data_IF_459857158179
#
_entry.id   IF_459857158179
#
_cell.length_a   1.000
_cell.length_b   1.000
_cell.length_c   1.000
_cell.angle_alpha   90.00
_cell.angle_beta   90.00
_cell.angle_gamma   90.00
#
_symmetry.space_group_name_H-M   'P 1'
#
loop_
_entity.id
_entity.type
_entity.pdbx_description
1 polymer ?
#
# COMPACT_ATOMS: atom_id res chain seq x y z
N UNK A 1 22.13 8.87 11.41
CA UNK A 1 20.97 8.56 10.90
C UNK A 1 20.85 7.30 9.73
N UNK A 2 20.10 6.34 9.55
CA UNK A 2 20.02 5.50 8.65
C UNK A 2 19.52 6.30 7.50
N UNK A 3 19.76 5.89 6.28
CA UNK A 3 18.91 6.59 5.01
C UNK A 3 17.81 5.64 5.08
N UNK A 4 16.69 5.59 4.67
CA UNK A 4 15.16 5.37 4.82
C UNK A 4 14.92 4.97 3.24
N UNK A 5 15.62 4.11 2.67
CA UNK A 5 15.37 3.80 1.51
C UNK A 5 15.18 2.33 1.20
N UNK A 6 13.69 1.99 0.24
CA UNK A 6 13.21 0.89 -0.28
C UNK A 6 14.26 -0.33 -0.57
N UNK A 7 14.03 -1.18 0.19
CA UNK A 7 15.06 -2.57 -0.22
C UNK A 7 13.96 -4.01 -0.89
N UNK A 8 14.35 -4.43 -2.13
CA UNK A 8 13.14 -5.41 -2.20
C UNK A 8 13.48 -6.93 -2.10
N UNK A 9 14.74 -6.63 -1.14
CA UNK A 9 14.40 -8.23 -0.48
C UNK A 9 13.85 -7.58 1.32
N UNK A 10 13.58 -7.19 1.50
CA UNK A 10 13.23 -6.36 2.35
C UNK A 10 12.04 -5.78 2.78
N UNK A 11 11.23 -5.52 2.07
CA UNK A 11 9.96 -4.99 1.69
C UNK A 11 8.93 -6.11 1.23
N UNK A 12 7.60 -5.43 1.78
CA UNK A 12 6.52 -6.18 1.08
C UNK A 12 5.34 -5.06 0.79
N UNK A 13 4.27 -5.07 0.14
CA UNK A 13 3.34 -4.75 0.05
C UNK A 13 1.97 -4.40 0.53
N UNK A 14 1.96 -3.78 1.13
CA UNK A 14 0.29 -3.38 1.97
C UNK A 14 -0.75 -2.85 1.27
N UNK A 15 -1.79 -3.48 0.81
CA UNK A 15 -2.77 -2.53 0.32
C UNK A 15 -3.80 -2.56 1.29
N UNK A 16 -4.42 -1.82 1.48
CA UNK A 16 -5.31 -1.60 2.87
C UNK A 16 -6.60 -1.04 2.12
N UNK A 17 -7.91 -2.02 2.19
CA UNK A 17 -9.05 -2.18 1.37
C UNK A 17 -9.72 -1.14 0.51
N UNK A 18 -8.83 -1.37 -0.49
CA UNK A 18 -9.10 -0.36 -1.83
C UNK A 18 -10.69 -1.23 -2.56
N UNK A 19 -11.78 -0.78 -2.09
CA UNK A 19 -13.15 -1.72 -1.80
C UNK A 19 -14.43 -0.65 -2.86
N UNK A 20 -14.90 -1.24 -3.19
CA UNK A 20 -16.29 -1.00 -4.44
C UNK A 20 -16.86 0.15 -3.59
N UNK A 21 -17.80 0.14 -2.44
CA UNK A 21 -17.72 0.83 -1.38
C UNK A 21 -17.50 2.31 -1.27
N UNK A 22 -16.51 2.58 -1.45
CA UNK A 22 -15.33 3.71 -0.87
C UNK A 22 -15.96 4.58 -2.45
N UNK A 23 -15.91 4.21 -3.46
CA UNK A 23 -15.90 4.52 -5.18
C UNK A 23 -16.42 5.83 -5.12
N UNK A 24 -17.87 6.25 -4.20
CA UNK A 24 -18.69 7.20 -4.19
C UNK A 24 -17.93 8.30 -3.15
N UNK A 25 -17.94 7.41 -2.38
CA UNK A 25 -17.41 8.04 -0.95
C UNK A 25 -16.31 9.09 -0.93
N UNK A 26 -15.03 8.69 -1.70
CA UNK A 26 -13.70 9.01 -1.75
C UNK A 26 -13.22 9.90 -3.30
N UNK A 27 -13.37 11.25 -3.25
CA UNK A 27 -13.31 11.97 -4.81
C UNK A 27 -12.14 11.36 -5.34
N UNK A 28 -11.22 11.06 -4.75
CA UNK A 28 -9.49 10.74 -5.59
C UNK A 28 -9.99 9.35 -5.61
N UNK A 29 -11.10 8.28 -5.74
CA UNK A 29 -11.09 7.31 -5.32
C UNK A 29 -10.26 6.23 -6.71
N UNK A 30 -10.68 6.79 -7.90
CA UNK A 30 -10.09 6.16 -9.30
C UNK A 30 -8.43 6.69 -9.29
N UNK A 31 -7.97 7.85 -8.52
CA UNK A 31 -7.21 8.12 -8.55
C UNK A 31 -5.96 7.05 -7.90
N UNK A 32 -6.36 6.77 -6.61
CA UNK A 32 -5.89 6.25 -6.07
C UNK A 32 -5.68 4.28 -5.96
N UNK A 33 -6.89 3.86 -6.39
CA UNK A 33 -6.95 2.83 -7.33
C UNK A 33 -6.19 2.58 -8.51
N UNK A 34 -5.93 3.21 -9.11
CA UNK A 34 -5.15 3.25 -10.31
C UNK A 34 -3.40 3.55 -10.51
N UNK A 35 -3.35 4.02 -9.02
CA UNK A 35 -2.00 3.94 -7.90
C UNK A 35 -1.76 3.12 -7.50
N UNK A 36 -2.32 2.64 -6.38
CA UNK A 36 -2.30 0.86 -5.87
C UNK A 36 -2.01 -0.05 -7.64
N UNK A 37 -2.77 -0.12 -8.35
CA UNK A 37 -2.46 -0.72 -9.54
C UNK A 37 -0.86 -1.33 -10.08
N UNK A 38 -0.54 0.54 -9.92
CA UNK A 38 0.81 0.36 -10.54
C UNK A 38 1.76 -0.40 -9.41
N UNK A 39 1.47 -0.12 -8.13
CA UNK A 39 2.24 -0.34 -7.13
C UNK A 39 2.20 -1.93 -7.08
N UNK A 40 0.80 -2.64 -7.69
CA UNK A 40 0.53 -3.85 -7.25
C UNK A 40 1.75 -4.60 -8.24
N UNK A 41 1.08 -4.17 -9.84
CA UNK A 41 2.24 -4.76 -10.83
C UNK A 41 3.82 -4.37 -10.80
N UNK A 42 4.29 -3.07 -9.96
CA UNK A 42 5.71 -3.01 -9.90
C UNK A 42 5.99 -3.92 -8.67
N UNK A 43 5.40 -4.20 -7.66
CA UNK A 43 5.45 -5.30 -6.52
C UNK A 43 5.37 -6.74 -7.60
N UNK A 44 4.78 -7.26 -8.57
CA UNK A 44 5.17 -8.54 -9.23
C UNK A 44 5.77 -8.79 -9.94
N UNK A 45 6.67 -7.59 -10.64
CA UNK A 45 7.49 -7.52 -11.51
C UNK A 45 8.83 -8.02 -10.95
N UNK A 46 8.90 -7.37 -9.93
CA UNK A 46 9.98 -7.43 -8.80
C UNK A 46 10.41 -8.22 -7.63
N UNK A 47 8.85 -9.25 -7.44
CA UNK A 47 8.93 -10.40 -6.70
C UNK A 47 8.50 -10.02 -5.23
N UNK A 48 8.02 -8.98 -4.99
CA UNK A 48 7.67 -8.48 -3.54
C UNK A 48 6.48 -9.03 -3.23
N UNK A 49 6.35 -9.49 -2.09
CA UNK A 49 4.85 -10.42 -1.11
C UNK A 49 4.50 -9.36 -1.54
N UNK A 50 2.90 -9.26 -1.83
CA UNK A 50 1.74 -8.56 -1.67
C UNK A 50 0.70 -9.05 -1.17
N UNK A 51 0.08 -8.02 0.13
CA UNK A 51 -0.97 -8.38 0.97
C UNK A 51 -1.54 -7.80 0.80
N UNK A 52 -2.77 -7.92 0.38
CA UNK A 52 -4.32 -6.87 0.36
C UNK A 52 -5.38 -7.66 1.64
N UNK A 53 -6.15 -6.39 1.52
CA UNK A 53 -7.36 -6.25 3.17
C UNK A 53 -8.37 -6.52 2.35
N UNK A 54 -9.44 -6.59 3.03
CA UNK A 54 -10.98 -6.14 2.82
C UNK A 54 -11.54 -6.05 4.18
N UNK A 55 -11.77 -4.66 4.74
CA UNK A 55 -12.85 -4.19 5.62
C UNK A 55 -14.18 -4.86 5.03
N UNK A 56 -14.76 -5.80 6.08
CA UNK A 56 -16.10 -5.89 5.91
C UNK A 56 -16.44 -6.65 4.71
N UNK A 57 -16.17 -7.11 3.94
CA UNK A 57 -16.72 -7.29 2.55
C UNK A 57 -17.95 -7.24 2.24
N UNK A 58 -18.95 -7.90 3.31
CA UNK A 58 -20.28 -8.40 3.27
C UNK A 58 -21.02 -7.23 3.00
N UNK A 59 -20.33 -6.16 3.91
CA UNK A 59 -20.86 -4.46 3.44
C UNK A 59 -20.35 -3.41 2.62
N UNK A 60 -18.76 -3.72 2.61
CA UNK A 60 -18.29 -2.79 1.83
C UNK A 60 -17.57 -3.43 0.08
N UNK A 61 -18.01 -4.69 -0.11
CA UNK A 61 -17.75 -5.31 -1.47
C UNK A 61 -16.43 -5.21 -1.46
N UNK A 62 -16.25 -6.38 -2.08
CA UNK A 62 -14.52 -6.59 -2.75
C UNK A 62 -13.94 -5.56 -3.09
N UNK A 63 -12.33 -5.95 -3.07
CA UNK A 63 -11.62 -5.03 -4.19
C UNK A 63 -11.89 -4.78 -5.57
N UNK A 64 -11.57 -3.94 -5.63
CA UNK A 64 -11.87 -3.20 -6.36
C UNK A 64 -11.21 -4.03 -8.19
N UNK A 65 -12.13 -4.06 -9.25
CA UNK A 65 -11.13 -4.65 -10.67
C UNK A 65 -10.16 -4.02 -10.74
N UNK A 66 -9.54 -2.86 -10.64
CA UNK A 66 -8.79 -2.07 -11.25
C UNK A 66 -7.45 -2.65 -10.39
N UNK A 67 -7.26 -2.86 -9.63
CA UNK A 67 -6.47 -3.29 -8.65
C UNK A 67 -6.49 -4.99 -8.19
N UNK A 68 -7.62 -6.17 -8.43
CA UNK A 68 -7.81 -7.13 -8.14
C UNK A 68 -7.25 -8.08 -9.95
N UNK A 69 -7.47 -7.29 -10.73
CA UNK A 69 -7.06 -8.18 -12.06
C UNK A 69 -5.36 -7.86 -11.92
N UNK A 70 -4.83 -7.19 -10.78
CA UNK A 70 -3.59 -7.45 -11.33
C UNK A 70 -2.70 -7.88 -10.01
N UNK A 71 -3.30 -8.62 -9.25
CA UNK A 71 -2.61 -9.45 -8.36
C UNK A 71 -2.11 -10.63 -8.71
N UNK A 72 -1.08 -11.01 -7.87
CA UNK A 72 -0.76 -11.91 -8.37
C UNK A 72 -1.43 -13.49 -8.17
N UNK A 73 -0.99 -14.38 -8.94
CA UNK A 73 -1.51 -15.62 -8.46
C UNK A 73 -1.81 -16.47 -7.24
N UNK A 74 -2.56 -16.68 -6.61
CA UNK A 74 -2.70 -17.07 -5.53
C UNK A 74 -2.88 -16.18 -4.24
N UNK A 75 -2.53 -14.82 -4.63
CA UNK A 75 -3.34 -13.89 -3.34
C UNK A 75 -4.42 -13.71 -3.59
N UNK A 76 -5.16 -13.61 -2.33
CA UNK A 76 -6.63 -13.69 -1.80
C UNK A 76 -6.37 -12.88 -0.56
N UNK A 77 -7.86 -11.83 -0.79
CA UNK A 77 -7.78 -10.72 -0.40
C UNK A 77 -7.76 -10.89 1.22
N UNK A 78 -7.33 -10.70 2.51
CA UNK A 78 -7.74 -10.55 3.94
C UNK A 78 -8.69 -10.08 4.46
N UNK A 79 -10.03 -10.54 4.90
CA UNK A 79 -10.82 -10.08 5.43
C UNK A 79 -10.50 -10.15 6.82
N UNK A 80 -10.84 -8.43 6.81
CA UNK A 80 -10.73 -8.21 8.55
C UNK A 80 -12.10 -7.24 9.36
N UNK A 81 -12.40 -6.97 10.31
CA UNK A 81 -13.13 -5.85 10.75
C UNK A 81 -12.75 -5.28 12.17
N UNK A 82 -11.34 -5.30 12.43
CA UNK A 82 -10.60 -4.79 13.18
C UNK A 82 -10.01 -3.41 11.83
N UNK A 83 -9.77 -2.25 12.23
CA UNK A 83 -9.30 -1.14 10.65
C UNK A 83 -7.90 -1.63 10.76
N UNK A 84 -6.61 -1.63 11.44
CA UNK A 84 -5.39 -2.17 11.20
C UNK A 84 -5.64 -3.32 10.47
N UNK A 85 -4.94 -3.37 9.47
CA UNK A 85 -4.57 -4.71 8.98
C UNK A 85 -3.86 -5.77 9.30
N UNK A 86 -2.71 -5.32 10.10
CA UNK A 86 -1.99 -5.93 11.43
C UNK A 86 -2.67 -7.47 12.25
N UNK A 87 -4.10 -6.40 12.51
CA UNK A 87 -4.72 -7.44 13.68
C UNK A 87 -5.36 -8.50 12.71
N UNK A 88 -5.54 -8.80 11.36
CA UNK A 88 -6.27 -9.13 10.56
C UNK A 88 -5.53 -11.17 10.40
N UNK A 89 -6.14 -12.18 10.80
CA UNK A 89 -5.82 -13.38 10.45
C UNK A 89 -5.42 -13.84 9.64
N UNK A 90 -3.80 -13.98 9.14
CA UNK A 90 -3.15 -14.08 8.50
C UNK A 90 -2.19 -12.92 7.78
N UNK A 91 -2.21 -12.02 8.39
CA UNK A 91 -1.15 -10.88 8.27
C UNK A 91 -0.46 -11.24 8.25
N UNK A 92 0.62 -11.78 7.36
CA UNK A 92 1.81 -12.07 7.43
C UNK A 92 2.95 -11.15 6.26
N UNK A 93 3.85 -10.19 6.70
CA UNK A 93 5.08 -9.33 5.61
C UNK A 93 5.85 -10.49 4.89
N UNK A 94 6.05 -11.68 5.48
CA UNK A 94 6.50 -12.71 4.76
C UNK A 94 8.19 -13.09 5.35
N UNK A 95 8.18 -12.63 6.87
CA UNK A 95 9.68 -12.27 6.95
C UNK A 95 10.50 -11.26 6.80
N UNK A 96 9.05 -10.07 5.84
CA UNK A 96 9.85 -8.49 5.68
C UNK A 96 10.25 -7.61 6.69
N UNK A 97 10.94 -6.80 6.81
CA UNK A 97 10.74 -5.46 8.03
C UNK A 97 10.74 -4.13 7.02
N UNK A 98 10.66 -4.25 6.13
CA UNK A 98 10.03 -3.10 5.24
C UNK A 98 8.41 -3.04 4.78
N UNK A 99 7.86 -2.42 4.86
CA UNK A 99 6.15 -2.42 4.44
C UNK A 99 5.87 -1.09 3.44
N UNK A 100 5.62 -1.27 2.43
CA UNK A 100 5.16 -0.13 1.62
C UNK A 100 3.71 -0.38 1.82
N UNK A 101 2.85 1.08 2.10
CA UNK A 101 1.47 1.48 2.30
C UNK A 101 1.09 1.79 1.70
N UNK A 102 -0.22 1.33 1.27
CA UNK A 102 -0.95 2.38 0.63
C UNK A 102 -2.61 1.73 0.86
N UNK A 103 -3.74 2.90 0.04
CA UNK A 103 -4.99 2.37 0.41
C UNK A 103 -5.98 3.22 1.13
N UNK A 104 -6.94 2.76 1.65
CA UNK A 104 -7.99 3.56 2.09
C UNK A 104 -8.60 2.89 3.75
N UNK A 105 -9.12 4.10 4.71
CA UNK A 105 -9.14 5.58 4.61
C UNK A 105 -7.47 5.98 5.07
N UNK A 106 -7.02 6.77 4.57
CA UNK A 106 -5.55 7.48 4.99
C UNK A 106 -5.51 7.54 6.80
N UNK A 107 -6.69 7.96 6.86
CA UNK A 107 -6.95 8.65 8.46
C UNK A 107 -7.32 7.34 9.41
N UNK A 108 -7.81 6.03 8.94
CA UNK A 108 -8.46 5.38 9.46
C UNK A 108 -7.66 3.87 9.39
N UNK A 109 -7.98 3.05 8.28
CA UNK A 109 -7.33 1.91 8.07
C UNK A 109 -5.84 2.30 8.06
N UNK A 110 -5.53 2.77 6.97
CA UNK A 110 -4.33 2.95 6.50
C UNK A 110 -3.49 3.48 7.90
N UNK A 111 -3.92 4.49 8.32
CA UNK A 111 -3.22 4.82 9.76
C UNK A 111 -2.86 4.06 10.55
N UNK A 112 -3.80 3.06 11.27
CA UNK A 112 -3.57 2.25 12.18
C UNK A 112 -2.69 1.01 11.78
N UNK A 113 -3.20 0.94 10.83
CA UNK A 113 -2.00 -0.37 10.32
C UNK A 113 -0.31 0.64 10.18
N UNK A 114 -0.41 1.60 9.76
CA UNK A 114 0.72 2.28 9.83
C UNK A 114 1.56 2.26 11.71
N UNK A 115 0.76 2.32 12.43
CA UNK A 115 0.86 2.65 14.02
C UNK A 115 1.31 1.31 14.29
N UNK A 116 0.95 0.33 13.88
CA UNK A 116 0.85 -1.15 14.74
C UNK A 116 2.24 -1.78 13.93
N UNK A 117 2.13 -1.39 12.57
CA UNK A 117 3.40 -1.55 11.95
C UNK A 117 4.73 -1.52 12.64
N UNK A 118 5.02 -0.22 12.56
CA UNK A 118 6.04 1.13 13.29
C UNK A 118 6.03 0.45 14.73
N UNK A 119 5.12 0.23 15.63
CA UNK A 119 5.18 -0.28 17.05
C UNK A 119 5.77 -2.13 16.93
N UNK A 120 5.47 -2.60 15.70
CA UNK A 120 6.54 -3.81 15.52
C UNK A 120 7.64 -3.76 15.12
N UNK A 121 8.65 -2.25 15.24
CA UNK A 121 9.61 -2.57 14.78
C UNK A 121 9.95 -2.55 12.97
N UNK A 122 8.92 -2.66 12.52
CA UNK A 122 9.01 -2.92 10.85
C UNK A 122 9.18 -0.96 10.45
N UNK A 123 10.31 -0.83 9.21
CA UNK A 123 10.16 0.24 8.83
C UNK A 123 9.24 0.77 7.49
N UNK A 124 8.34 2.04 7.66
CA UNK A 124 6.49 1.64 7.18
C UNK A 124 7.21 3.04 6.14
N UNK A 125 7.07 2.85 4.92
CA UNK A 125 6.94 3.68 3.84
C UNK A 125 5.38 4.05 3.54
N UNK A 126 4.73 4.91 3.35
CA UNK A 126 3.40 5.47 2.87
C UNK A 126 3.41 6.05 1.60
N UNK A 127 2.94 5.66 0.53
CA UNK A 127 2.69 5.82 -0.68
C UNK A 127 1.78 7.08 -0.66
N UNK A 128 2.15 8.21 -0.66
CA UNK A 128 1.16 9.58 -0.79
C UNK A 128 0.24 9.54 -2.13
N UNK A 129 0.61 9.74 -2.70
CA UNK A 129 -0.34 9.55 -4.15
C UNK A 129 -1.28 8.25 -4.68
N UNK A 130 -0.98 7.10 -3.40
CA UNK A 130 -1.68 5.88 -3.54
C UNK A 130 -2.73 5.56 -2.05
N UNK A 131 -2.95 6.63 -1.24
CA UNK A 131 -3.99 6.56 0.08
C UNK A 131 -4.87 8.11 -0.55
N UNK A 132 -5.80 7.36 0.28
CA UNK A 132 -7.09 8.27 -0.43
C UNK A 132 -7.81 8.39 1.05
N UNK A 133 -9.02 9.58 1.40
CA UNK A 133 -9.87 9.29 2.58
C UNK A 133 -11.16 10.34 1.89
N UNK A 134 -12.01 10.45 2.79
CA UNK A 134 -13.19 10.75 2.08
C UNK A 134 -12.99 12.41 2.08
N UNK A 135 -12.11 13.19 2.99
CA UNK A 135 -11.80 14.59 2.78
C UNK A 135 -10.14 14.64 2.86
N UNK A 136 -9.74 15.33 1.81
CA UNK A 136 -8.62 15.83 1.57
C UNK A 136 -7.96 16.46 3.25
N UNK A 137 -8.74 17.27 3.90
CA UNK A 137 -8.04 17.37 5.28
C UNK A 137 -7.76 16.00 6.09
N UNK A 138 -8.93 14.93 6.00
CA UNK A 138 -8.44 13.57 6.56
C UNK A 138 -7.35 12.66 5.79
N UNK A 139 -6.75 12.62 4.35
CA UNK A 139 -6.27 12.43 3.94
C UNK A 139 -4.54 12.83 4.54
N UNK A 140 -4.69 14.17 4.65
CA UNK A 140 -3.38 15.12 5.06
C UNK A 140 -3.15 14.74 6.61
N UNK A 141 -4.11 14.92 7.55
CA UNK A 141 -3.72 14.25 8.99
C UNK A 141 -3.85 13.10 9.18
N UNK A 142 -3.77 11.82 8.43
CA UNK A 142 -3.39 10.54 8.01
C UNK A 142 -1.85 10.48 7.89
N UNK A 143 -1.64 11.12 6.97
CA UNK A 143 -0.22 11.51 6.36
C UNK A 143 0.62 11.96 7.45
N UNK A 144 0.46 13.07 7.61
CA UNK A 144 1.06 13.85 8.72
C UNK A 144 1.22 12.82 10.13
N UNK A 145 -0.19 12.78 10.62
CA UNK A 145 0.22 11.68 11.67
C UNK A 145 1.28 10.55 11.81
N UNK A 146 1.05 9.84 10.55
CA UNK A 146 2.10 8.46 10.33
C UNK A 146 3.18 9.10 10.20
N UNK A 147 3.55 9.81 9.55
CA UNK A 147 5.35 10.94 9.33
C UNK A 147 5.70 11.02 10.88
N UNK A 148 4.71 11.44 11.66
CA UNK A 148 5.56 12.03 12.84
C UNK A 148 5.36 11.05 13.56
N UNK A 149 4.97 9.64 13.48
CA UNK A 149 4.92 8.64 13.93
C UNK A 149 6.43 7.41 13.54
N UNK A 150 6.92 8.21 12.70
CA UNK A 150 8.31 7.44 12.22
C UNK A 150 7.95 6.90 11.04
N UNK A 151 6.58 6.95 10.27
CA UNK A 151 6.62 6.70 8.79
C UNK A 151 7.89 7.54 7.62
N UNK A 152 7.98 6.81 6.81
CA UNK A 152 8.64 7.79 5.37
C UNK A 152 7.50 8.00 4.40
N UNK A 153 7.30 8.89 4.31
CA UNK A 153 6.29 9.57 2.68
C UNK A 153 7.26 9.32 1.91
N UNK A 154 6.37 8.57 0.45
CA UNK A 154 7.10 8.63 -0.21
C UNK A 154 5.46 8.66 -1.59
N UNK A 155 6.36 8.83 -3.00
CA UNK A 155 5.08 8.28 -4.09
C UNK A 155 5.54 6.93 -4.92
N UNK A 156 4.23 6.88 -5.99
CA UNK A 156 4.25 5.54 -6.35
C UNK A 156 5.86 5.10 -7.51
N UNK A 157 5.93 6.39 -8.30
CA UNK A 157 7.32 7.03 -8.78
C UNK A 157 8.53 6.56 -8.17
N UNK A 158 8.87 7.10 -6.87
CA UNK A 158 9.65 6.97 -6.01
C UNK A 158 10.05 5.63 -5.26
N UNK A 159 9.06 5.28 -5.05
CA UNK A 159 9.54 3.96 -4.69
C UNK A 159 9.14 2.76 -5.18
N UNK A 160 9.18 2.71 -6.41
CA UNK A 160 8.87 2.01 -7.55
C UNK A 160 10.51 1.65 -7.76
N UNK A 161 11.24 3.18 -8.38
CA UNK A 161 12.62 3.70 -8.72
C UNK A 161 13.69 3.00 -7.76
N UNK A 162 13.13 3.29 -6.36
CA UNK A 162 14.17 2.70 -4.93
C UNK A 162 13.90 1.22 -5.19
N UNK A 163 13.55 0.40 -5.55
CA UNK A 163 13.39 -0.53 -5.18
C UNK A 163 13.66 -1.44 -6.24
N UNK A 164 13.89 -0.87 -7.95
CA UNK A 164 14.71 -0.94 -8.71
C UNK A 164 16.00 -0.85 -8.65
N UNK A 165 16.28 0.10 -8.20
CA UNK A 165 17.80 0.63 -8.04
C UNK A 165 18.22 1.09 -8.81
N UNK A 166 18.41 0.56 -10.41
CA UNK A 166 19.26 1.07 -11.39
C UNK A 166 18.23 0.83 -12.81
N UNK A 167 18.71 1.36 -13.28
CA UNK A 167 18.09 1.41 -15.62
C UNK A 167 18.81 -0.07 -15.78
N UNK A 168 19.53 -0.50 -14.93
CA UNK A 168 19.96 -1.80 -15.50
C UNK A 168 19.52 -3.32 -15.14
N UNK A 169 18.09 -3.19 -14.21
CA UNK A 169 17.72 -4.15 -13.51
C UNK A 169 16.72 -4.27 -14.68
N UNK A 170 16.23 -6.24 -14.91
CA UNK A 170 15.67 -6.49 -15.97
C UNK A 170 14.14 -6.39 -15.84
N UNK A 171 13.85 -5.85 -15.15
CA UNK A 171 12.30 -4.76 -15.26
C UNK A 171 11.91 -4.18 -15.28
N UNK A 172 12.99 -2.67 -15.34
CA UNK A 172 13.06 -1.60 -15.58
C UNK A 172 12.39 -1.19 -16.72
N UNK A 173 12.44 -1.63 -18.13
CA UNK A 173 11.53 -1.17 -18.98
C UNK A 173 10.05 -1.36 -18.47
N UNK A 174 9.53 -2.56 -17.57
CA UNK A 174 8.18 -2.80 -17.46
C UNK A 174 7.67 -2.04 -16.14
N UNK A 175 8.60 -1.54 -15.52
CA UNK A 175 8.47 -0.39 -14.00
C UNK A 175 8.64 0.97 -14.46
N UNK A 176 9.12 1.16 -15.66
CA UNK A 176 9.04 2.44 -15.91
C UNK A 176 7.86 3.43 -16.75
N UNK A 177 7.25 1.52 -17.37
CA UNK A 177 6.28 2.35 -18.33
C UNK A 177 5.18 1.99 -17.32
N UNK A 178 4.77 1.61 -16.21
CA UNK A 178 3.73 1.89 -15.08
C UNK A 178 3.70 3.55 -14.71
N UNK A 179 4.91 4.40 -15.09
CA UNK A 179 4.65 5.86 -14.09
C UNK A 179 4.89 7.02 -15.31
N UNK A 180 4.53 6.35 -16.47
CA UNK A 180 5.01 7.17 -17.81
C UNK A 180 3.78 7.77 -18.02
#
# INVERSE_FOLDING_TARGET
MTAHKLDRERAALVVVDVQEAFRKAIPSFEQVAGSVAKLVQGAEAMGLPVLVTEQYPKGLGETVPEVAEHLPDGIEPIEKLRFSAVEADGFDLDGRDQALVCGIEAHVCVNQTVLDLLDSEVEVHVVGDAVGSRTDENRELGLHKAERAGAVLTSVETALFELLRGSDADEFKQVQGLVK
#
